data_IF_366924466893
#
_entry.id   IF_366924466893
#
_cell.length_a   1.000
_cell.length_b   1.000
_cell.length_c   1.000
_cell.angle_alpha   90.00
_cell.angle_beta   90.00
_cell.angle_gamma   90.00
#
_symmetry.space_group_name_H-M   'P 1'
#
loop_
_entity.id
_entity.type
_entity.pdbx_description
1 polymer ?
#
# COMPACT_ATOMS: atom_id res chain seq x y z
N UNK A 1 -7.83 11.47 15.61
CA UNK A 1 -7.51 10.60 14.27
C UNK A 1 -6.18 10.27 14.33
N UNK A 2 -5.62 8.92 14.84
CA UNK A 2 -4.53 8.96 15.37
C UNK A 2 -3.54 8.14 13.87
N UNK A 3 -2.73 9.17 13.11
CA UNK A 3 -1.58 8.50 12.31
C UNK A 3 -0.58 7.40 13.32
N UNK A 4 -0.85 6.27 12.90
CA UNK A 4 -0.60 4.95 14.03
C UNK A 4 1.05 5.38 13.44
N UNK A 5 2.01 5.87 14.03
CA UNK A 5 3.48 5.16 13.25
C UNK A 5 3.65 4.14 12.93
N UNK A 6 4.34 3.76 11.71
CA UNK A 6 5.20 2.47 11.59
C UNK A 6 5.38 1.75 12.58
N UNK A 7 5.43 0.51 12.42
CA UNK A 7 5.63 -0.42 13.39
C UNK A 7 7.61 -0.36 13.36
N UNK A 8 8.09 -0.04 14.38
CA UNK A 8 9.38 0.34 14.85
C UNK A 8 10.45 -0.86 15.41
N UNK A 9 11.17 -1.37 14.41
CA UNK A 9 11.99 -2.37 15.28
C UNK A 9 12.60 -3.55 14.35
N UNK A 10 12.12 -3.69 13.10
CA UNK A 10 11.81 -4.43 11.89
C UNK A 10 12.49 -4.37 11.12
N UNK A 11 12.34 -5.76 9.79
CA UNK A 11 13.07 -5.00 8.70
C UNK A 11 12.09 -4.21 7.64
N UNK A 12 13.00 -2.88 7.29
CA UNK A 12 12.10 -2.02 6.42
C UNK A 12 12.46 -1.62 5.03
N UNK A 13 11.87 -1.16 4.15
CA UNK A 13 12.10 -0.88 2.59
C UNK A 13 11.77 0.14 2.05
N UNK A 14 11.71 1.25 1.61
CA UNK A 14 11.63 2.74 0.98
C UNK A 14 12.06 2.72 0.01
N UNK A 15 11.24 2.91 -0.84
CA UNK A 15 11.72 3.67 -2.59
C UNK A 15 10.70 4.40 -3.21
N UNK A 16 11.17 5.23 -4.20
CA UNK A 16 10.35 6.06 -5.16
C UNK A 16 9.83 5.20 -6.63
N UNK A 17 8.64 5.76 -7.06
CA UNK A 17 8.53 4.55 -8.11
C UNK A 17 7.65 5.81 -9.41
N UNK A 18 8.11 5.88 -10.54
CA UNK A 18 7.41 6.73 -11.25
C UNK A 18 6.10 5.81 -11.39
N UNK A 19 5.01 7.61 -11.31
CA UNK A 19 3.73 7.20 -10.87
C UNK A 19 3.32 6.77 -12.70
N UNK A 20 3.28 5.38 -13.05
CA UNK A 20 3.12 4.84 -14.50
C UNK A 20 2.26 3.28 -14.07
N UNK A 21 1.70 2.47 -14.82
CA UNK A 21 1.75 1.24 -14.84
C UNK A 21 2.87 0.22 -14.45
N UNK A 22 4.19 0.56 -14.96
CA UNK A 22 5.02 0.17 -14.86
C UNK A 22 5.83 0.27 -13.79
N UNK A 23 5.85 1.54 -13.30
CA UNK A 23 6.06 1.68 -12.00
C UNK A 23 5.75 0.53 -10.97
N UNK A 24 3.61 0.71 -10.66
CA UNK A 24 3.37 0.09 -9.85
C UNK A 24 3.87 -1.46 -9.68
N UNK A 25 3.79 -1.90 -11.59
CA UNK A 25 4.73 -3.64 -11.34
C UNK A 25 5.68 -3.51 -11.04
N UNK A 26 6.89 -2.82 -10.65
CA UNK A 26 7.50 -3.10 -10.49
C UNK A 26 7.70 -2.79 -8.80
N UNK A 27 7.12 -1.88 -8.31
CA UNK A 27 6.83 -1.66 -7.23
C UNK A 27 6.47 -3.24 -6.20
N UNK A 28 5.30 -3.46 -6.85
CA UNK A 28 4.31 -4.80 -5.90
C UNK A 28 5.19 -5.94 -6.12
N UNK A 29 6.13 -6.27 -7.49
CA UNK A 29 7.25 -7.11 -7.41
C UNK A 29 8.44 -7.33 -6.47
N UNK A 30 8.81 -5.69 -5.85
CA UNK A 30 9.43 -6.05 -4.86
C UNK A 30 9.30 -5.39 -3.51
N UNK A 31 7.99 -5.70 -3.41
CA UNK A 31 7.34 -6.23 -2.12
C UNK A 31 7.38 -7.43 -1.92
N UNK A 32 6.65 -8.52 -2.63
CA UNK A 32 6.91 -9.43 -2.95
C UNK A 32 8.28 -10.16 -2.65
N UNK A 33 9.17 -9.47 -3.45
CA UNK A 33 10.89 -9.97 -2.93
C UNK A 33 11.13 -9.83 -1.86
N UNK A 34 10.64 -8.65 -0.97
CA UNK A 34 11.62 -8.30 -0.15
C UNK A 34 11.04 -9.04 1.47
N UNK A 35 9.25 -9.64 1.23
CA UNK A 35 8.45 -10.54 2.00
C UNK A 35 9.51 -11.68 2.12
N UNK A 36 10.07 -12.11 1.13
CA UNK A 36 10.54 -13.21 0.37
C UNK A 36 12.34 -13.20 1.44
N UNK A 37 12.77 -12.19 1.26
CA UNK A 37 14.12 -11.68 1.82
C UNK A 37 13.64 -11.83 3.26
N UNK A 38 13.10 -11.33 3.65
CA UNK A 38 12.08 -11.12 5.15
C UNK A 38 11.50 -12.75 6.06
N UNK A 39 11.65 -13.80 5.38
CA UNK A 39 10.99 -14.95 6.08
C UNK A 39 9.55 -15.35 5.68
N UNK A 40 9.25 -14.59 4.55
CA UNK A 40 7.63 -14.69 4.15
C UNK A 40 7.73 -15.03 2.67
N UNK A 41 8.00 -16.59 2.60
CA UNK A 41 8.20 -17.08 1.43
C UNK A 41 7.00 -16.46 0.25
N UNK A 42 7.30 -16.58 -0.86
CA UNK A 42 6.38 -16.24 -1.98
C UNK A 42 5.19 -16.73 -2.20
N UNK A 43 5.24 -18.31 -1.47
CA UNK A 43 3.36 -18.87 -1.05
C UNK A 43 3.12 -18.70 0.17
N UNK A 44 3.29 -18.48 0.91
CA UNK A 44 3.07 -17.92 2.44
C UNK A 44 1.89 -16.79 2.02
N UNK A 45 0.50 -16.73 3.21
CA UNK A 45 -0.36 -16.12 3.03
C UNK A 45 -0.03 -14.63 3.40
N UNK A 46 0.77 -14.21 3.64
CA UNK A 46 1.34 -12.70 4.83
C UNK A 46 2.02 -12.56 3.06
N UNK A 47 2.74 -13.01 2.21
CA UNK A 47 3.54 -12.72 1.18
C UNK A 47 2.67 -12.54 -0.08
N UNK A 48 0.98 -12.83 -0.30
CA UNK A 48 0.13 -13.60 -1.16
C UNK A 48 -0.43 -12.12 -1.17
N UNK A 49 -1.05 -11.78 0.59
CA UNK A 49 -2.01 -11.11 1.08
C UNK A 49 -1.84 -9.42 0.85
N UNK A 50 -0.08 -9.10 1.37
CA UNK A 50 0.42 -7.86 1.12
C UNK A 50 0.79 -7.60 -0.28
N UNK A 51 1.48 -8.74 -0.90
CA UNK A 51 1.43 -8.33 -2.59
C UNK A 51 0.21 -7.38 -3.33
N UNK A 52 -0.96 -8.17 -2.93
CA UNK A 52 -2.14 -8.17 -3.51
C UNK A 52 -2.50 -6.54 -2.96
N UNK A 53 -2.40 -6.26 -2.06
CA UNK A 53 -2.78 -4.64 -1.24
C UNK A 53 -1.91 -3.99 -1.88
N UNK A 54 -0.64 -3.91 -1.74
CA UNK A 54 0.30 -3.50 -2.82
C UNK A 54 -0.13 -3.17 -4.48
N UNK A 55 -0.48 -4.09 -4.93
CA UNK A 55 -1.16 -4.17 -5.92
C UNK A 55 -2.24 -3.04 -6.32
N UNK A 56 -3.34 -2.85 -5.57
CA UNK A 56 -4.27 -2.09 -5.04
C UNK A 56 -4.12 -0.81 -4.46
N UNK A 57 -2.85 -0.37 -3.61
CA UNK A 57 -2.56 0.91 -3.33
C UNK A 57 -1.79 1.77 -4.19
N UNK A 58 -0.74 0.74 -4.80
CA UNK A 58 0.21 1.73 -6.15
C UNK A 58 -0.68 1.89 -7.38
N UNK A 59 -1.72 1.31 -8.29
CA UNK A 59 -2.99 1.13 -9.07
C UNK A 59 -3.40 2.43 -8.74
N UNK A 60 -3.95 2.66 -7.10
CA UNK A 60 -5.21 3.91 -6.47
C UNK A 60 -3.96 5.35 -6.69
N UNK A 61 -2.27 4.79 -6.45
CA UNK A 61 -1.69 6.18 -6.40
C UNK A 61 -1.14 6.78 -8.31
N UNK A 62 -1.25 5.52 -9.38
CA UNK A 62 -1.25 5.92 -10.45
C UNK A 62 -2.41 6.40 -10.57
N UNK A 63 -3.23 6.12 -10.88
CA UNK A 63 -4.56 6.70 -11.25
C UNK A 63 -5.19 8.09 -10.39
N UNK A 64 -5.35 7.96 -9.35
CA UNK A 64 -6.06 9.03 -8.48
C UNK A 64 -5.03 9.94 -8.17
N UNK A 65 -3.63 9.77 -7.78
CA UNK A 65 -2.23 10.71 -6.92
C UNK A 65 -1.54 10.92 -8.17
N UNK A 66 -1.66 11.05 -9.08
CA UNK A 66 -0.77 10.91 -10.33
C UNK A 66 -0.47 13.09 -10.47
N UNK A 67 0.26 13.37 -10.69
CA UNK A 67 0.38 14.74 -10.89
C UNK A 67 1.53 14.52 -12.11
N UNK A 68 1.93 15.01 -12.87
CA UNK A 68 3.17 15.18 -13.88
C UNK A 68 4.36 15.82 -13.73
N UNK A 69 5.44 14.55 -13.96
CA UNK A 69 7.04 14.92 -13.45
C UNK A 69 7.03 14.51 -11.52
N UNK A 70 5.76 13.67 -10.88
CA UNK A 70 6.03 13.46 -9.45
C UNK A 70 5.57 11.97 -9.68
N UNK A 71 6.82 11.32 -8.87
CA UNK A 71 6.99 9.62 -8.44
C UNK A 71 5.51 9.85 -7.24
N UNK A 72 5.37 8.58 -6.80
CA UNK A 72 5.44 8.17 -5.84
C UNK A 72 5.91 7.21 -4.55
N UNK A 73 5.91 7.13 -3.47
CA UNK A 73 7.08 6.17 -2.48
C UNK A 73 6.05 5.41 -2.12
N UNK A 74 6.75 4.22 -2.06
CA UNK A 74 6.63 2.77 -1.09
C UNK A 74 7.47 2.57 0.04
N UNK A 75 6.60 2.54 1.28
CA UNK A 75 7.28 1.76 2.55
C UNK A 75 6.99 0.88 2.94
N UNK A 76 7.69 0.13 3.45
CA UNK A 76 7.21 -1.31 3.72
C UNK A 76 7.91 -1.89 4.54
N UNK A 77 7.45 -1.92 5.86
CA UNK A 77 8.11 -2.09 6.87
C UNK A 77 7.17 -3.97 7.71
N UNK A 78 8.27 -4.35 8.52
CA UNK A 78 7.47 -5.79 8.71
C UNK A 78 8.23 -6.12 10.35
N UNK A 79 8.06 -6.66 11.35
CA UNK A 79 8.40 -7.17 12.33
C UNK A 79 8.09 -8.19 13.02
N UNK A 80 7.90 -8.98 13.72
CA UNK A 80 7.60 -10.02 14.25
C UNK A 80 6.10 -10.67 14.04
N UNK A 81 5.28 -9.50 14.09
CA UNK A 81 4.10 -9.94 14.47
C UNK A 81 2.86 -8.85 13.26
N UNK A 82 3.35 -7.54 12.49
CA UNK A 82 2.55 -6.98 11.81
C UNK A 82 3.63 -6.74 10.80
N UNK A 83 2.76 -6.63 9.68
CA UNK A 83 3.71 -6.16 7.72
C UNK A 83 2.72 -5.00 8.01
N UNK A 84 3.59 -3.88 7.55
CA UNK A 84 3.09 -2.31 7.12
C UNK A 84 3.27 -2.16 5.82
N UNK A 85 2.37 -1.94 4.83
CA UNK A 85 3.05 -1.25 3.99
C UNK A 85 2.10 0.14 3.69
N UNK A 86 2.71 1.10 3.02
CA UNK A 86 2.92 2.63 3.16
C UNK A 86 2.76 3.10 1.59
N UNK A 87 1.84 3.47 0.93
CA UNK A 87 1.95 4.14 -0.39
C UNK A 87 1.97 6.07 -0.48
N UNK A 88 2.55 6.76 -0.57
CA UNK A 88 2.59 8.26 -0.58
C UNK A 88 2.26 8.64 -1.74
N UNK A 89 1.51 9.30 -2.69
CA UNK A 89 1.62 10.20 -3.67
C UNK A 89 1.69 11.82 -3.02
N UNK A 90 1.83 12.88 -4.46
CA UNK A 90 2.20 14.34 -4.05
C UNK A 90 0.59 14.92 -4.11
N UNK A 91 -0.68 14.00 -4.37
CA UNK A 91 -1.98 15.10 -4.87
C UNK A 91 -2.98 14.93 -3.66
N UNK A 92 -2.84 16.05 -3.60
CA UNK A 92 -3.55 16.91 -1.84
C UNK A 92 -5.26 16.45 -1.66
N UNK A 93 -5.78 16.72 -3.06
CA UNK A 93 -7.23 17.14 -3.54
C UNK A 93 -8.28 16.21 -3.55
N UNK A 94 -7.80 15.11 -3.47
CA UNK A 94 -8.19 13.35 -3.76
C UNK A 94 -7.98 12.65 -2.72
N UNK A 95 -8.58 12.92 -2.07
CA UNK A 95 -9.05 11.44 -0.73
C UNK A 95 -9.89 10.44 -1.54
N UNK A 96 -9.17 9.39 -1.62
CA UNK A 96 -9.40 7.92 -1.70
C UNK A 96 -10.43 7.73 -0.98
N UNK A 97 -12.22 7.44 -1.89
CA UNK A 97 -13.09 7.14 -0.96
C UNK A 97 -13.84 5.87 -1.25
N UNK A 98 -13.64 4.83 -0.60
CA UNK A 98 -14.88 3.83 -0.46
C UNK A 98 -15.75 3.95 -0.95
N UNK A 99 -16.02 3.41 -2.16
CA UNK A 99 -17.12 3.47 -2.92
C UNK A 99 -17.71 1.92 -2.71
N UNK A 100 -19.12 1.55 -1.70
CA UNK A 100 -19.36 0.53 -1.49
C UNK A 100 -20.67 -0.01 -2.61
N UNK A 101 -20.58 1.31 -3.79
CA UNK A 101 -21.30 1.50 -4.95
C UNK A 101 -20.53 0.42 -6.41
N UNK A 102 -21.09 -0.39 -7.22
CA UNK A 102 -20.56 -0.58 -8.26
C UNK A 102 -20.52 0.63 -9.44
N UNK A 103 -19.65 1.04 -9.88
CA UNK A 103 -19.54 2.02 -10.89
C UNK A 103 -20.07 2.16 -11.84
N UNK A 104 -20.48 2.64 -12.99
CA UNK A 104 -21.44 2.45 -13.73
C UNK A 104 -20.28 1.99 -14.84
N UNK A 105 -20.08 0.69 -15.28
CA UNK A 105 -19.18 0.00 -16.13
C UNK A 105 -18.05 -0.11 -15.86
N UNK A 106 -16.87 -0.93 -16.80
CA UNK A 106 -15.86 -1.48 -17.21
C UNK A 106 -14.76 -0.53 -15.67
N UNK A 107 -15.25 0.73 -14.76
CA UNK A 107 -14.50 1.23 -14.32
C UNK A 107 -14.30 0.49 -12.99
N UNK A 108 -12.76 0.05 -13.06
CA UNK A 108 -12.29 -0.38 -11.79
C UNK A 108 -12.46 0.33 -10.37
N UNK A 109 -12.70 1.90 -10.90
CA UNK A 109 -12.08 2.83 -9.47
C UNK A 109 -13.37 2.76 -8.43
N UNK A 110 -12.91 1.93 -7.63
CA UNK A 110 -13.66 1.59 -6.12
C UNK A 110 -13.56 0.13 -5.50
N UNK A 111 -13.29 -0.79 -6.29
CA UNK A 111 -13.22 -2.01 -5.43
C UNK A 111 -11.89 -2.11 -5.05
N UNK A 112 -10.70 -1.90 -5.33
CA UNK A 112 -9.05 -1.81 -4.78
C UNK A 112 -8.88 -1.32 -3.29
N UNK A 113 -9.77 -0.22 -2.90
CA UNK A 113 -9.77 -0.21 -1.39
C UNK A 113 -10.90 -1.17 -0.79
N UNK A 114 -12.17 -1.45 -0.97
CA UNK A 114 -12.74 -2.25 -0.50
C UNK A 114 -12.01 -3.81 -0.26
N UNK A 115 -11.12 -4.21 -1.11
CA UNK A 115 -10.31 -5.17 -1.58
C UNK A 115 -9.51 -5.03 -0.05
N UNK A 116 -8.64 -3.68 -0.06
CA UNK A 116 -7.32 -3.32 1.04
C UNK A 116 -8.18 -3.72 2.35
N UNK A 117 -9.82 -2.91 1.99
CA UNK A 117 -10.44 -2.77 3.58
C UNK A 117 -10.59 -4.21 4.34
N UNK A 118 -11.14 -5.65 3.40
CA UNK A 118 -11.10 -6.92 3.75
C UNK A 118 -9.43 -7.95 4.57
N UNK A 119 -9.47 -7.40 3.52
CA UNK A 119 -7.41 -7.87 3.75
C UNK A 119 -6.73 -7.38 5.02
N UNK A 120 -6.79 -5.92 4.94
CA UNK A 120 -6.03 -5.68 6.37
C UNK A 120 -6.41 -5.69 7.29
N UNK A 121 -6.05 -5.92 8.54
CA UNK A 121 -6.28 -6.05 9.80
C UNK A 121 -6.51 -4.58 10.11
N UNK A 122 -5.69 -3.50 9.50
CA UNK A 122 -5.57 -1.67 10.05
C UNK A 122 -5.46 -1.01 8.55
N UNK A 123 -6.01 -0.10 8.45
CA UNK A 123 -5.85 0.69 7.26
C UNK A 123 -6.33 2.02 7.73
N UNK A 124 -5.76 2.82 6.75
CA UNK A 124 -6.15 4.45 7.07
C UNK A 124 -6.10 5.29 5.85
N UNK A 125 -6.18 6.50 5.63
CA UNK A 125 -5.53 7.48 4.79
C UNK A 125 -4.87 8.59 5.92
N UNK A 126 -3.73 9.18 5.78
CA UNK A 126 -3.47 10.37 6.58
C UNK A 126 -2.63 11.71 5.37
N UNK A 127 -2.58 12.61 5.71
CA UNK A 127 -1.77 13.53 4.89
C UNK A 127 -0.65 12.97 5.29
N UNK A 128 0.10 13.76 4.07
CA UNK A 128 2.22 13.66 4.48
C UNK A 128 2.27 14.72 5.37
N UNK A 129 3.35 14.03 6.33
CA UNK A 129 3.59 15.06 7.38
C UNK A 129 4.65 16.15 7.25
N UNK A 130 5.64 15.69 5.79
CA UNK A 130 5.92 17.69 5.61
C UNK A 130 5.94 17.59 4.55
N UNK A 131 5.05 17.45 3.60
CA UNK A 131 4.50 17.76 2.04
C UNK A 131 3.30 17.65 1.62
N UNK A 132 3.22 18.57 0.54
CA UNK A 132 1.74 18.57 -0.03
C UNK A 132 1.82 16.50 -0.08
N UNK A 133 0.67 16.33 0.20
CA UNK A 133 0.23 14.66 -0.68
C UNK A 133 -0.28 14.17 0.25
N UNK A 134 -1.22 12.84 0.35
CA UNK A 134 -1.65 11.78 1.56
C UNK A 134 -0.59 10.50 1.06
N UNK A 135 -0.64 9.64 2.34
CA UNK A 135 -0.25 8.64 2.31
C UNK A 135 -1.58 7.82 2.70
N UNK A 136 -1.82 6.38 2.14
CA UNK A 136 -2.76 5.61 2.41
C UNK A 136 -1.71 4.45 2.56
N UNK A 137 -2.18 3.97 3.97
CA UNK A 137 -1.36 2.33 4.75
C UNK A 137 -1.73 1.54 4.80
N UNK A 138 -1.26 0.23 5.20
CA UNK A 138 -2.28 -0.87 5.28
C UNK A 138 -1.34 -1.28 6.38
N UNK A 139 -2.37 -2.36 7.62
CA UNK A 139 -1.64 -3.41 8.16
C UNK A 139 -1.81 -4.88 7.99
N UNK A 140 -1.33 -5.71 7.79
CA UNK A 140 -1.37 -7.14 8.13
C UNK A 140 -0.88 -7.61 9.54
N UNK A 141 -1.82 -8.12 10.30
CA UNK A 141 -0.76 -8.81 11.47
C UNK A 141 -0.75 -10.38 10.95
N UNK A 142 0.41 -10.79 11.51
CA UNK A 142 1.70 -11.89 10.92
C UNK A 142 1.31 -12.95 12.14
N UNK A 143 0.08 -13.83 11.91
CA UNK A 143 0.15 -15.21 12.95
C UNK A 143 1.63 -15.77 12.99
N UNK A 144 1.74 -15.67 14.53
CA UNK A 144 3.44 -16.15 14.55
C UNK A 144 2.49 -18.08 14.39
N UNK A 145 2.91 -18.45 13.64
CA UNK A 145 3.11 -19.96 14.19
C UNK A 145 4.26 -20.14 15.08
N UNK A 146 3.77 -20.96 16.42
CA UNK A 146 4.24 -21.53 17.17
C UNK A 146 5.03 -22.68 17.04
#
# INVERSE_FOLDING_TARGET
MNATTPPSGGNEFTMQFTSTPRGARLARRLVSYRLSDWAHPYASAVNETVTLIAAELTANAVRHGHVPGRDFRLSLSATETTVRIEVSDTRTERVPLLSAQEPPGDAESGRGLLLVSRLASRWAVAPREAAPGKTVWAELDVAQSG
#
